data_IF_060143842587
#
_entry.id   IF_060143842587
#
_cell.length_a   1.000
_cell.length_b   1.000
_cell.length_c   1.000
_cell.angle_alpha   90.00
_cell.angle_beta   90.00
_cell.angle_gamma   90.00
#
_symmetry.space_group_name_H-M   'P 1'
#
loop_
_entity.id
_entity.type
_entity.pdbx_description
1 polymer ?
#
# COMPACT_ATOMS: atom_id res chain seq x y z
N UNK A 1 -24.53 8.13 -12.45
CA UNK A 1 -24.41 6.73 -11.45
C UNK A 1 -23.98 6.60 -10.33
N UNK A 2 -24.93 6.25 -8.97
CA UNK A 2 -24.25 6.40 -7.74
C UNK A 2 -23.13 5.20 -7.86
N UNK A 3 -21.78 5.70 -7.22
CA UNK A 3 -21.14 4.80 -6.72
C UNK A 3 -21.39 3.81 -5.56
N UNK A 4 -22.18 3.09 -5.99
CA UNK A 4 -22.25 1.92 -4.93
C UNK A 4 -20.62 1.61 -4.23
N UNK A 5 -20.34 2.19 -3.21
CA UNK A 5 -19.09 1.49 -2.29
C UNK A 5 -19.60 0.34 -2.21
N UNK A 6 -19.03 -0.39 -3.17
CA UNK A 6 -18.81 -1.73 -2.85
C UNK A 6 -17.17 -2.35 -2.32
N UNK A 7 -17.84 -2.18 -0.50
CA UNK A 7 -16.67 -2.56 0.49
C UNK A 7 -15.49 -3.84 0.04
N UNK A 8 -14.14 -3.67 0.03
CA UNK A 8 -13.06 -4.67 -0.03
C UNK A 8 -13.33 -5.74 0.75
N UNK A 9 -13.59 -6.77 0.18
CA UNK A 9 -13.48 -8.23 0.98
C UNK A 9 -12.12 -8.38 2.05
N UNK A 10 -12.87 -8.70 3.17
CA UNK A 10 -12.34 -9.18 4.36
C UNK A 10 -12.67 -10.69 4.56
N UNK A 11 -11.15 -11.06 4.37
CA UNK A 11 -11.15 -12.35 4.61
C UNK A 11 -10.50 -12.89 5.63
N UNK A 12 -11.04 -14.25 6.47
CA UNK A 12 -10.62 -14.99 7.61
C UNK A 12 -9.25 -15.92 7.14
N UNK A 13 -7.73 -16.06 7.93
CA UNK A 13 -7.06 -16.79 7.61
C UNK A 13 -6.79 -18.05 8.53
N UNK A 14 -6.75 -19.15 8.64
CA UNK A 14 -6.24 -20.14 9.76
C UNK A 14 -4.77 -20.23 9.28
N UNK A 15 -4.24 -20.69 10.69
CA UNK A 15 -2.74 -20.84 11.00
C UNK A 15 -2.31 -21.75 9.75
N UNK A 16 -3.01 -22.66 9.30
CA UNK A 16 -2.66 -23.74 8.39
C UNK A 16 -2.30 -22.91 6.62
N UNK A 17 -3.49 -22.11 6.61
CA UNK A 17 -3.60 -21.03 5.42
C UNK A 17 -2.43 -19.77 5.80
N UNK A 18 -2.14 -19.54 6.66
CA UNK A 18 -1.05 -18.24 7.14
C UNK A 18 0.50 -18.97 6.20
N UNK A 19 0.36 -20.37 6.79
CA UNK A 19 2.07 -20.61 6.29
C UNK A 19 2.51 -20.74 4.92
N UNK A 20 1.14 -20.79 4.13
CA UNK A 20 1.19 -20.76 2.97
C UNK A 20 0.64 -19.51 2.28
N UNK A 21 0.88 -18.20 3.20
CA UNK A 21 -0.39 -17.29 2.92
C UNK A 21 -0.11 -17.17 1.30
N UNK A 22 0.97 -16.94 0.67
CA UNK A 22 1.04 -16.69 -0.66
C UNK A 22 -0.25 -17.77 -1.87
N UNK A 23 -0.09 -18.85 -1.35
CA UNK A 23 -1.31 -19.50 -2.07
C UNK A 23 -2.70 -19.17 -1.33
N UNK A 24 -3.22 -18.92 -0.22
CA UNK A 24 -4.47 -18.21 0.02
C UNK A 24 -4.42 -16.66 -0.54
N UNK A 25 -3.34 -16.40 -1.04
CA UNK A 25 -3.07 -14.80 -1.71
C UNK A 25 -4.08 -15.52 -3.15
N UNK A 26 -3.01 -16.63 -3.76
CA UNK A 26 -3.04 -16.53 -4.94
C UNK A 26 -4.93 -16.90 -5.24
N UNK A 27 -5.27 -17.93 -4.71
CA UNK A 27 -6.68 -18.13 -4.45
C UNK A 27 -7.62 -17.25 -4.64
N UNK A 28 -7.49 -16.09 -4.07
CA UNK A 28 -8.20 -14.79 -3.71
C UNK A 28 -7.68 -13.87 -5.30
N UNK A 29 -6.84 -14.46 -5.76
CA UNK A 29 -6.34 -13.21 -7.20
C UNK A 29 -7.42 -12.29 -7.94
N UNK A 30 -8.29 -12.87 -8.28
CA UNK A 30 -10.04 -12.30 -8.66
C UNK A 30 -9.73 -10.77 -7.91
N UNK A 31 -10.40 -11.08 -6.34
CA UNK A 31 -10.71 -10.71 -5.86
C UNK A 31 -9.64 -9.21 -5.71
N UNK A 32 -8.84 -9.40 -5.44
CA UNK A 32 -7.33 -8.95 -5.86
C UNK A 32 -7.51 -7.95 -7.18
N UNK A 33 -7.72 -8.23 -8.22
CA UNK A 33 -7.82 -7.68 -9.46
C UNK A 33 -9.20 -6.92 -9.06
N UNK A 34 -10.50 -7.52 -8.82
CA UNK A 34 -11.60 -6.58 -9.06
C UNK A 34 -11.09 -5.25 -8.12
N UNK A 35 -10.54 -5.36 -6.83
CA UNK A 35 -11.09 -4.07 -6.01
C UNK A 35 -9.45 -3.77 -5.82
N UNK A 36 -8.57 -4.10 -6.21
CA UNK A 36 -7.13 -3.78 -5.73
C UNK A 36 -6.46 -4.21 -5.11
N UNK A 37 -7.55 -4.88 -3.75
CA UNK A 37 -7.03 -5.10 -2.68
C UNK A 37 -8.01 -6.28 -2.18
N UNK A 38 -7.77 -6.88 -0.98
CA UNK A 38 -8.33 -7.34 -0.20
C UNK A 38 -7.85 -7.05 1.53
N UNK A 39 -8.55 -7.55 2.42
CA UNK A 39 -8.14 -7.73 3.89
C UNK A 39 -8.19 -8.94 4.19
N UNK A 40 -7.39 -8.58 5.33
CA UNK A 40 -7.00 -10.38 6.08
C UNK A 40 -6.76 -10.25 7.15
N UNK A 41 -8.06 -10.49 7.82
CA UNK A 41 -7.94 -10.99 9.42
C UNK A 41 -7.18 -12.37 10.24
N UNK A 42 -6.26 -12.61 10.70
CA UNK A 42 -5.63 -14.07 11.24
C UNK A 42 -6.56 -14.39 12.31
N UNK A 43 -6.94 -15.75 12.41
CA UNK A 43 -7.50 -16.03 13.57
C UNK A 43 -6.96 -16.87 14.42
N UNK A 44 -6.93 -16.90 15.45
CA UNK A 44 -6.65 -17.12 16.96
C UNK A 44 -5.83 -18.14 16.71
N UNK A 45 -5.73 -18.75 16.04
CA UNK A 45 -4.58 -20.05 15.76
C UNK A 45 -3.24 -19.90 15.17
N UNK A 46 -3.42 -18.31 14.56
CA UNK A 46 -2.05 -18.33 13.51
C UNK A 46 -1.06 -17.62 14.39
N UNK A 47 0.20 -18.08 14.01
CA UNK A 47 1.34 -17.27 14.59
C UNK A 47 2.55 -16.63 14.25
N UNK A 48 2.39 -15.26 14.42
CA UNK A 48 3.10 -14.19 13.91
C UNK A 48 4.46 -14.31 14.57
N UNK A 49 5.66 -14.06 13.88
CA UNK A 49 6.86 -14.11 14.67
C UNK A 49 7.40 -12.37 15.13
N UNK A 50 6.41 -11.72 15.77
CA UNK A 50 6.83 -10.24 16.19
C UNK A 50 7.45 -10.13 17.16
N UNK A 51 8.39 -9.13 17.25
CA UNK A 51 9.45 -8.78 18.26
C UNK A 51 8.48 -8.13 19.09
N UNK A 52 9.05 -8.24 20.56
CA UNK A 52 8.46 -7.54 21.82
C UNK A 52 8.23 -6.14 21.60
N UNK A 53 8.91 -5.59 21.43
CA UNK A 53 8.95 -3.84 20.92
C UNK A 53 9.04 -3.27 19.95
N UNK A 54 7.79 -2.54 19.76
CA UNK A 54 8.78 -1.47 18.14
C UNK A 54 9.24 -0.33 18.83
N UNK A 55 8.76 0.43 20.00
CA UNK A 55 8.73 1.56 20.60
C UNK A 55 9.93 2.48 20.63
N UNK A 56 11.11 1.38 20.68
CA UNK A 56 12.72 1.82 20.62
C UNK A 56 13.24 2.62 19.03
N UNK A 57 12.80 2.52 18.20
CA UNK A 57 13.38 2.59 16.79
C UNK A 57 12.75 4.01 16.73
N UNK A 58 13.78 5.14 16.42
CA UNK A 58 13.67 6.73 16.46
C UNK A 58 13.73 7.05 14.56
N UNK A 59 12.52 7.25 14.75
CA UNK A 59 12.50 7.97 13.52
C UNK A 59 11.93 9.56 13.23
N UNK A 60 12.52 9.90 12.70
CA UNK A 60 12.38 11.23 12.11
C UNK A 60 11.07 11.91 11.02
N UNK A 61 9.84 12.30 11.40
CA UNK A 61 9.47 12.60 10.50
C UNK A 61 9.82 13.44 8.83
N UNK A 62 9.57 12.91 7.88
CA UNK A 62 9.28 13.34 6.61
C UNK A 62 9.26 14.84 6.51
N UNK A 63 10.68 15.68 5.91
CA UNK A 63 10.10 17.03 5.37
C UNK A 63 9.54 17.02 4.42
N UNK A 64 8.50 16.81 4.07
CA UNK A 64 7.14 16.82 2.98
C UNK A 64 5.90 17.17 3.50
N UNK A 65 5.67 18.00 2.78
CA UNK A 65 4.57 18.68 2.63
C UNK A 65 3.08 18.38 1.36
N UNK A 66 2.24 18.58 1.94
CA UNK A 66 1.26 18.72 0.60
C UNK A 66 0.83 20.53 0.89
N UNK A 67 0.37 20.65 -0.90
CA UNK A 67 0.42 21.72 -1.01
C UNK A 67 -0.84 21.66 -2.42
N UNK A 68 -2.13 22.42 -2.17
CA UNK A 68 -3.16 22.15 -3.02
C UNK A 68 -2.67 22.74 -4.37
N UNK A 69 -3.25 22.36 -5.26
CA UNK A 69 -2.61 22.34 -7.14
C UNK A 69 -3.07 23.48 -7.65
N UNK A 70 -4.40 23.56 -6.85
CA UNK A 70 -5.56 24.52 -7.83
C UNK A 70 -6.79 25.10 -6.44
N UNK A 71 -7.22 25.99 -6.35
CA UNK A 71 -8.07 26.73 -5.48
C UNK A 71 -9.25 25.72 -5.59
N UNK A 72 -9.86 25.56 -6.46
CA UNK A 72 -11.01 24.86 -6.73
C UNK A 72 -10.89 23.37 -6.75
N UNK A 73 -10.19 22.65 -7.12
CA UNK A 73 -9.78 21.39 -6.90
C UNK A 73 -8.83 20.69 -6.10
N UNK A 74 -9.37 19.52 -5.13
CA UNK A 74 -8.81 19.18 -4.34
C UNK A 74 -7.45 18.11 -4.31
N UNK A 75 -7.42 18.44 -5.28
CA UNK A 75 -5.56 17.92 -5.42
C UNK A 75 -4.79 18.50 -4.76
N UNK A 76 -3.62 17.81 -4.37
CA UNK A 76 -2.31 18.28 -2.94
C UNK A 76 -0.84 17.93 -3.95
N UNK A 77 -0.04 18.78 -4.40
CA UNK A 77 0.92 17.97 -4.60
C UNK A 77 1.86 18.06 -2.66
N UNK A 78 2.47 16.91 -3.60
CA UNK A 78 3.97 16.74 -2.19
C UNK A 78 5.04 17.52 -2.54
N UNK A 79 5.48 18.28 -1.68
CA UNK A 79 6.87 18.99 -1.62
C UNK A 79 7.58 18.84 -0.94
N UNK A 80 8.94 19.20 -0.96
CA UNK A 80 10.18 18.92 -0.01
C UNK A 80 10.06 20.41 0.78
N UNK A 81 10.18 20.20 2.16
CA UNK A 81 10.54 21.91 2.56
C UNK A 81 11.62 22.04 2.98
N UNK A 82 12.19 23.06 2.28
CA UNK A 82 13.28 23.37 1.93
C UNK A 82 13.85 24.58 3.46
N UNK A 83 15.54 23.94 3.64
CA UNK A 83 16.10 24.81 5.23
C UNK A 83 16.44 26.04 5.24
N UNK A 84 15.96 26.94 3.86
CA UNK A 84 16.39 28.11 4.00
C UNK A 84 15.69 29.05 4.79
N UNK A 85 14.80 28.55 5.39
CA UNK A 85 14.16 29.15 6.88
C UNK A 85 14.14 28.34 8.08
N UNK A 86 15.32 28.32 8.24
CA UNK A 86 16.03 27.66 9.51
C UNK A 86 16.74 28.83 10.12
N UNK A 87 15.89 29.86 10.70
CA UNK A 87 16.57 30.53 11.54
C UNK A 87 15.62 30.35 12.75
N UNK A 88 15.23 29.61 13.23
CA UNK A 88 14.30 29.06 14.31
C UNK A 88 14.00 27.51 14.67
N UNK A 89 15.09 26.79 14.73
CA UNK A 89 15.20 25.47 15.09
C UNK A 89 13.78 25.86 17.10
N UNK A 90 13.82 26.57 17.54
CA UNK A 90 12.80 26.77 18.44
C UNK A 90 11.32 26.64 17.65
N UNK A 91 11.46 26.93 16.13
CA UNK A 91 10.04 27.01 15.39
C UNK A 91 9.75 25.88 14.93
N UNK A 92 10.59 24.68 15.02
CA UNK A 92 10.00 23.74 14.42
C UNK A 92 9.37 22.75 15.42
N UNK A 93 9.66 23.11 17.13
CA UNK A 93 9.37 22.76 17.71
C UNK A 93 8.07 23.43 17.85
N UNK A 94 7.68 24.63 17.26
CA UNK A 94 6.72 25.22 17.54
C UNK A 94 5.78 25.30 16.04
N UNK A 95 6.52 24.88 15.09
CA UNK A 95 5.55 24.73 14.10
C UNK A 95 4.75 23.51 14.38
N UNK A 96 5.57 22.19 14.50
CA UNK A 96 4.84 20.89 14.95
C UNK A 96 4.35 21.01 16.04
N UNK A 97 4.29 21.95 16.94
CA UNK A 97 3.26 22.26 18.11
C UNK A 97 1.82 23.57 17.62
N UNK A 98 1.97 24.14 16.55
CA UNK A 98 1.10 24.77 16.25
C UNK A 98 0.33 24.74 14.98
N UNK A 99 1.01 24.11 14.12
CA UNK A 99 0.43 23.29 13.34
C UNK A 99 0.07 21.78 13.73
N UNK A 100 -0.18 21.17 14.84
CA UNK A 100 -1.33 20.30 15.86
C UNK A 100 -2.20 21.39 16.00
N UNK A 101 -2.96 21.33 15.10
CA UNK A 101 -4.26 21.46 15.47
C UNK A 101 -3.83 20.16 16.15
N UNK A 102 -4.54 19.55 17.29
CA UNK A 102 -4.60 18.32 18.31
C UNK A 102 -5.90 18.15 17.51
N UNK A 103 -5.73 17.81 16.03
CA UNK A 103 -7.31 16.82 15.88
C UNK A 103 -7.49 15.68 16.89
N UNK A 104 -8.00 15.54 18.06
CA UNK A 104 -8.70 14.47 18.37
C UNK A 104 -9.32 13.18 17.04
N UNK A 105 -9.32 12.06 17.68
CA UNK A 105 -9.55 11.07 16.63
C UNK A 105 -10.12 11.48 15.65
N UNK A 106 -10.17 11.57 14.58
CA UNK A 106 -10.35 12.24 13.31
C UNK A 106 -11.11 11.30 12.38
N UNK A 107 -12.29 11.36 12.63
CA UNK A 107 -13.19 10.73 11.76
C UNK A 107 -12.94 11.08 9.95
N UNK A 108 -13.46 10.54 9.12
CA UNK A 108 -12.89 10.36 7.65
C UNK A 108 -13.35 12.21 6.50
N UNK A 109 -14.68 12.64 7.43
CA UNK A 109 -15.44 13.72 7.28
C UNK A 109 -14.98 14.77 7.55
N UNK A 110 -14.44 15.00 8.94
CA UNK A 110 -13.43 15.60 9.67
C UNK A 110 -11.95 16.20 9.09
N UNK A 111 -11.31 14.95 8.73
CA UNK A 111 -10.03 14.90 8.22
C UNK A 111 -10.46 15.25 6.62
N UNK A 112 -11.11 15.11 5.30
CA UNK A 112 -11.09 16.02 4.38
C UNK A 112 -11.93 17.07 4.33
N UNK A 113 -12.57 17.25 5.65
CA UNK A 113 -13.50 18.79 5.58
C UNK A 113 -12.07 20.19 5.89
N UNK A 114 -11.12 19.24 7.01
CA UNK A 114 -10.38 20.45 7.09
C UNK A 114 -9.13 20.69 6.12
N UNK A 115 -8.79 19.87 5.12
CA UNK A 115 -8.01 19.96 4.34
C UNK A 115 -8.45 20.72 2.98
N UNK A 116 -10.24 20.56 2.81
CA UNK A 116 -10.64 21.29 1.71
C UNK A 116 -10.77 23.14 2.24
N UNK A 117 -10.99 23.15 3.83
CA UNK A 117 -11.22 24.27 4.23
C UNK A 117 -9.90 25.18 4.11
N UNK A 118 -8.78 24.64 4.35
CA UNK A 118 -7.59 25.23 4.54
C UNK A 118 -6.97 26.08 3.22
N UNK A 119 -7.35 26.70 2.85
CA UNK A 119 -7.14 28.02 1.73
C UNK A 119 -5.61 28.20 1.67
N UNK A 120 -4.46 27.57 1.69
CA UNK A 120 -3.00 27.91 1.19
C UNK A 120 -2.47 27.39 2.58
N UNK A 121 -3.30 26.78 3.36
CA UNK A 121 -2.20 26.17 4.80
C UNK A 121 -1.52 24.75 3.87
N UNK A 122 -0.11 25.00 3.89
CA UNK A 122 0.70 24.06 3.88
C UNK A 122 0.87 22.86 5.12
N UNK A 123 0.38 21.53 5.18
CA UNK A 123 -0.07 20.52 5.90
C UNK A 123 1.06 19.80 5.92
N UNK A 124 2.31 19.61 6.86
CA UNK A 124 3.25 18.26 6.74
C UNK A 124 2.70 17.37 6.76
N UNK A 125 3.24 16.11 6.01
CA UNK A 125 2.78 14.61 6.05
C UNK A 125 2.70 14.11 7.53
N UNK A 126 3.31 14.47 8.56
CA UNK A 126 3.38 13.74 9.59
C UNK A 126 3.63 12.29 10.24
N UNK A 127 4.78 11.99 9.13
CA UNK A 127 4.97 10.19 8.74
C UNK A 127 6.63 10.10 8.53
N UNK A 128 6.62 8.66 8.78
CA UNK A 128 8.35 8.54 8.79
C UNK A 128 8.29 7.22 8.34
N UNK A 129 9.12 6.72 7.68
CA UNK A 129 9.80 5.37 6.74
C UNK A 129 10.84 5.34 7.28
N UNK A 130 11.22 3.54 7.54
CA UNK A 130 12.54 3.22 7.05
C UNK A 130 12.39 1.91 6.52
N UNK A 131 13.20 1.70 5.62
CA UNK A 131 13.40 0.79 4.57
C UNK A 131 14.59 -0.04 5.51
N UNK A 132 14.41 -1.73 5.01
CA UNK A 132 15.42 -2.84 5.74
C UNK A 132 15.32 -2.91 7.71
N UNK A 133 13.94 -2.28 7.83
CA UNK A 133 13.58 -2.40 9.18
C UNK A 133 12.80 -3.12 8.97
N UNK A 134 12.40 -3.86 10.54
CA UNK A 134 11.25 -4.89 10.77
C UNK A 134 10.84 -5.44 12.13
N UNK A 135 9.65 -5.47 12.34
CA UNK A 135 8.96 -5.33 13.75
C UNK A 135 9.14 -7.10 13.57
N UNK A 136 8.95 -7.77 12.59
CA UNK A 136 8.78 -9.54 12.15
C UNK A 136 10.33 -9.76 12.79
N UNK A 137 10.64 -11.31 13.17
CA UNK A 137 11.73 -11.91 14.03
C UNK A 137 12.03 -12.82 12.43
N UNK A 138 13.20 -12.61 12.11
CA UNK A 138 13.78 -13.60 11.20
C UNK A 138 14.05 -15.06 11.54
N UNK A 139 12.76 -16.17 11.51
CA UNK A 139 12.69 -17.28 12.35
C UNK A 139 12.51 -18.43 10.60
N UNK A 140 13.87 -19.43 10.54
CA UNK A 140 13.66 -20.33 10.53
C UNK A 140 12.65 -21.80 9.85
N UNK A 141 11.98 -21.32 11.05
CA UNK A 141 10.56 -22.44 11.61
C UNK A 141 9.48 -22.00 10.87
N UNK A 142 8.92 -22.73 10.00
CA UNK A 142 7.95 -22.25 9.14
C UNK A 142 6.60 -22.58 10.22
N UNK A 143 6.37 -22.56 11.26
CA UNK A 143 5.53 -22.85 12.47
C UNK A 143 4.76 -20.90 12.81
N UNK A 144 5.88 -20.16 12.50
CA UNK A 144 5.04 -18.76 12.55
C UNK A 144 5.36 -18.12 11.24
N UNK A 145 4.49 -17.21 10.99
CA UNK A 145 4.74 -16.54 9.89
C UNK A 145 5.88 -15.54 9.91
N UNK A 146 6.25 -15.14 8.72
CA UNK A 146 7.18 -13.78 8.79
C UNK A 146 7.36 -13.91 7.82
N UNK A 147 7.61 -12.00 7.68
CA UNK A 147 7.28 -11.46 6.54
C UNK A 147 8.54 -11.27 5.61
N UNK A 148 9.39 -11.61 6.30
CA UNK A 148 10.60 -11.39 5.57
C UNK A 148 10.97 -12.95 4.43
N UNK A 149 9.88 -13.81 4.87
CA UNK A 149 9.66 -14.98 4.03
C UNK A 149 9.56 -14.74 2.05
N UNK A 150 8.45 -13.87 2.60
CA UNK A 150 7.17 -13.42 0.89
C UNK A 150 8.27 -13.31 0.25
N UNK A 151 9.20 -12.83 -0.47
CA UNK A 151 10.12 -12.51 -1.02
C UNK A 151 10.18 -13.82 -1.88
N UNK A 152 10.82 -14.80 -1.37
CA UNK A 152 11.49 -15.49 -1.40
C UNK A 152 10.79 -17.03 -1.52
N UNK A 153 9.66 -16.97 -1.24
CA UNK A 153 8.72 -17.75 -1.78
C UNK A 153 7.78 -17.51 -3.00
N UNK A 154 7.36 -15.63 -3.16
CA UNK A 154 6.96 -15.77 -4.22
C UNK A 154 7.73 -15.94 -5.63
N UNK A 155 7.05 -15.67 -6.90
CA UNK A 155 7.60 -15.54 -8.11
C UNK A 155 9.11 -14.94 -8.45
N UNK A 156 9.17 -13.79 -7.33
CA UNK A 156 10.36 -13.55 -7.58
C UNK A 156 12.05 -14.32 -7.05
N UNK A 157 11.21 -15.67 -6.72
CA UNK A 157 12.20 -16.78 -6.70
C UNK A 157 13.09 -17.20 -7.37
N UNK A 158 12.39 -17.03 -8.71
CA UNK A 158 13.31 -17.24 -10.07
C UNK A 158 14.12 -16.52 -10.35
N UNK A 159 14.18 -15.09 -9.59
CA UNK A 159 15.42 -14.54 -10.42
C UNK A 159 16.61 -14.72 -8.87
N UNK A 160 16.52 -15.55 -8.00
CA UNK A 160 17.27 -16.17 -7.06
C UNK A 160 17.53 -15.59 -6.08
N UNK A 161 18.44 -15.29 -5.19
CA UNK A 161 18.58 -14.59 -3.93
C UNK A 161 19.51 -13.34 -3.91
N UNK A 162 19.60 -13.01 -5.03
CA UNK A 162 20.17 -11.49 -5.66
C UNK A 162 19.02 -10.84 -5.93
N UNK A 163 17.47 -11.17 -6.53
CA UNK A 163 16.90 -10.43 -7.00
C UNK A 163 15.78 -10.27 -5.35
N UNK A 164 15.51 -11.53 -4.67
CA UNK A 164 14.60 -11.70 -3.65
C UNK A 164 15.42 -10.82 -2.72
N UNK A 165 16.59 -10.67 -2.71
CA UNK A 165 17.19 -9.48 -1.38
C UNK A 165 17.42 -8.15 -1.50
N UNK A 166 16.73 -7.96 -2.93
CA UNK A 166 16.40 -6.50 -3.30
C UNK A 166 14.87 -5.92 -2.04
N UNK A 167 14.04 -7.01 -1.65
CA UNK A 167 13.12 -6.64 -1.65
C UNK A 167 12.90 -6.95 -0.34
N UNK A 168 13.07 -5.42 0.55
CA UNK A 168 13.61 -5.83 2.19
C UNK A 168 11.86 -4.82 2.83
N UNK A 169 11.46 -5.73 4.14
CA UNK A 169 10.50 -5.03 4.57
C UNK A 169 10.90 -3.62 5.21
N UNK A 170 9.66 -2.57 5.00
CA UNK A 170 9.73 -1.38 5.10
C UNK A 170 8.56 -1.06 6.42
N UNK A 171 9.09 -0.22 7.31
CA UNK A 171 8.46 0.02 8.73
C UNK A 171 7.89 1.52 8.39
N UNK A 172 6.21 1.97 8.49
CA UNK A 172 5.87 3.26 8.38
C UNK A 172 5.22 3.34 10.00
N UNK A 173 5.58 4.37 10.14
CA UNK A 173 5.06 5.53 11.57
C UNK A 173 4.41 6.60 11.02
N UNK A 174 3.63 6.46 11.82
CA UNK A 174 1.99 7.61 11.49
C UNK A 174 2.53 8.31 12.79
N UNK A 175 3.51 9.96 12.89
CA UNK A 175 3.57 10.79 14.07
C UNK A 175 2.37 11.47 14.36
N UNK A 176 1.39 10.94 14.12
CA UNK A 176 0.00 11.68 15.27
C UNK A 176 -1.21 11.55 14.16
N UNK A 177 -2.61 12.08 14.75
CA UNK A 177 -3.16 12.22 13.63
C UNK A 177 -3.60 13.03 12.45
N UNK A 178 -4.04 12.60 11.59
CA UNK A 178 -4.24 13.15 10.16
C UNK A 178 -2.87 12.67 9.47
N UNK A 179 -2.01 11.63 10.07
CA UNK A 179 -0.46 11.46 9.33
C UNK A 179 -1.13 10.99 7.77
N UNK A 180 -0.68 11.78 6.98
CA UNK A 180 -0.90 11.14 5.16
C UNK A 180 0.20 10.99 4.75
N UNK A 181 -0.46 9.31 3.99
CA UNK A 181 0.27 8.39 3.40
C UNK A 181 0.05 9.13 1.72
N UNK A 182 0.75 9.70 1.12
CA UNK A 182 0.38 10.24 -0.31
C UNK A 182 -0.03 8.72 -1.15
N UNK A 183 -0.63 9.25 -2.76
CA UNK A 183 -0.53 8.43 -3.54
C UNK A 183 0.81 7.42 -4.41
N UNK A 184 0.90 6.42 -4.36
CA UNK A 184 1.92 5.57 -4.56
C UNK A 184 1.21 4.33 -4.94
N UNK A 185 2.40 3.61 -5.44
CA UNK A 185 2.15 1.91 -5.99
C UNK A 185 3.39 1.65 -4.92
N UNK A 186 3.25 -0.10 -5.21
CA UNK A 186 4.65 -0.63 -4.56
C UNK A 186 5.49 -0.67 -6.01
N UNK A 187 6.34 -0.32 -5.39
CA UNK A 187 7.64 -0.96 -6.33
C UNK A 187 7.79 -1.59 -7.65
N UNK A 188 7.74 -1.25 -8.53
CA UNK A 188 8.36 -1.85 -9.70
C UNK A 188 6.75 -2.66 -9.87
N UNK A 189 5.33 -1.93 -9.63
CA UNK A 189 3.92 -2.10 -10.07
C UNK A 189 3.91 -4.05 -9.08
N UNK A 190 4.76 -4.51 -8.33
CA UNK A 190 4.50 -5.83 -7.41
C UNK A 190 3.17 -5.63 -6.53
N UNK A 191 2.78 -6.58 -5.92
CA UNK A 191 2.38 -7.01 -5.04
C UNK A 191 2.69 -6.58 -4.06
N UNK A 192 2.24 -5.91 -2.49
CA UNK A 192 2.57 -5.77 -1.62
C UNK A 192 1.65 -6.22 -0.31
N UNK A 193 2.11 -6.77 0.80
CA UNK A 193 1.80 -6.81 1.85
C UNK A 193 1.77 -6.05 2.98
N UNK A 194 0.79 -5.33 3.36
CA UNK A 194 1.09 -4.28 4.74
C UNK A 194 0.52 -4.88 5.76
N UNK A 195 1.39 -5.17 7.11
CA UNK A 195 0.78 -5.91 8.44
C UNK A 195 0.39 -4.34 9.60
N UNK A 196 -0.54 -4.06 9.87
CA UNK A 196 -0.66 -2.93 10.87
C UNK A 196 -0.64 -3.80 12.50
N UNK A 197 0.59 -2.93 12.80
CA UNK A 197 0.84 -3.29 14.19
C UNK A 197 0.38 -3.16 15.17
N UNK A 198 0.25 -2.02 15.94
CA UNK A 198 -0.33 -1.24 16.49
C UNK A 198 -0.82 0.29 16.32
N UNK A 199 -1.43 0.72 17.50
CA UNK A 199 -2.22 2.78 16.78
C UNK A 199 -3.62 3.14 16.45
N UNK A 200 -3.59 3.67 15.86
CA UNK A 200 -5.40 4.15 15.58
C UNK A 200 -5.33 3.41 14.00
N UNK A 201 -6.73 3.60 13.63
CA UNK A 201 -6.68 2.97 12.32
C UNK A 201 -6.92 3.37 11.60
N UNK A 202 -6.15 2.66 10.15
CA UNK A 202 -5.75 3.38 9.46
C UNK A 202 -6.60 3.59 7.88
N UNK A 203 -7.02 4.41 7.23
CA UNK A 203 -7.98 4.76 6.00
C UNK A 203 -7.13 4.75 4.61
N UNK A 204 -7.55 3.71 4.06
CA UNK A 204 -7.41 3.13 2.88
C UNK A 204 -8.54 3.96 1.59
N UNK A 205 -7.53 4.16 0.48
CA UNK A 205 -7.82 4.27 -0.91
C UNK A 205 -7.13 4.20 -2.19
N UNK A 206 -7.80 2.96 -2.20
CA UNK A 206 -7.67 2.23 -3.95
C UNK A 206 -8.06 2.70 -4.84
N UNK A 207 -7.20 2.47 -5.42
CA UNK A 207 -7.11 2.68 -7.15
C UNK A 207 -6.91 1.83 -7.69
N UNK A 208 -7.89 0.63 -8.50
CA UNK A 208 -7.42 -0.68 -8.84
C UNK A 208 -6.43 -0.30 -10.06
N UNK A 209 -5.87 -1.22 -10.44
CA UNK A 209 -4.75 -0.81 -11.82
C UNK A 209 -5.89 -0.49 -13.27
N UNK A 210 -6.98 -1.05 -13.27
CA UNK A 210 -7.60 -0.47 -14.26
C UNK A 210 -7.84 0.56 -14.75
N UNK A 211 -8.17 1.33 -13.25
CA UNK A 211 -8.51 3.18 -13.37
C UNK A 211 -7.52 4.04 -13.44
N UNK A 212 -6.06 3.06 -13.47
CA UNK A 212 -4.65 4.13 -13.73
C UNK A 212 -4.86 5.19 -14.76
N UNK A 213 -4.73 4.83 -16.16
CA UNK A 213 -5.02 5.76 -17.04
C UNK A 213 -6.07 6.72 -16.95
N UNK A 214 -7.01 6.52 -16.72
CA UNK A 214 -8.20 7.81 -16.28
C UNK A 214 -7.68 8.41 -15.50
N UNK A 215 -7.39 8.17 -14.33
CA UNK A 215 -6.35 9.41 -13.62
C UNK A 215 -5.02 9.61 -14.14
N UNK A 216 -4.47 9.33 -14.56
CA UNK A 216 -3.05 9.49 -15.37
C UNK A 216 -3.82 11.12 -16.26
N UNK A 217 -4.83 10.81 -17.07
CA UNK A 217 -5.74 11.58 -18.02
C UNK A 217 -5.89 12.71 -17.15
N UNK A 218 -6.33 12.49 -16.03
CA UNK A 218 -7.17 13.76 -15.30
C UNK A 218 -5.96 14.43 -14.81
N UNK A 219 -4.92 13.93 -14.29
CA UNK A 219 -3.97 14.73 -13.55
C UNK A 219 -3.19 15.34 -14.87
N UNK A 220 -3.26 15.31 -15.92
CA UNK A 220 -2.41 15.64 -17.05
C UNK A 220 -3.15 16.98 -17.45
N UNK A 221 -4.80 17.14 -17.35
CA UNK A 221 -5.77 18.03 -17.75
C UNK A 221 -5.29 18.99 -16.75
N UNK A 222 -4.66 18.77 -15.86
CA UNK A 222 -4.34 19.97 -14.67
C UNK A 222 -2.74 20.63 -14.98
N UNK A 223 -2.21 20.24 -15.88
CA UNK A 223 -0.72 20.55 -16.43
C UNK A 223 0.13 19.79 -15.70
N UNK A 224 0.17 18.62 -14.77
CA UNK A 224 0.76 18.47 -14.09
C UNK A 224 1.25 16.88 -14.75
N UNK A 225 3.22 17.14 -15.12
CA UNK A 225 3.80 15.94 -15.23
C UNK A 225 4.16 15.67 -13.98
N UNK A 226 3.20 14.71 -13.08
CA UNK A 226 3.57 14.28 -12.15
C UNK A 226 3.13 12.69 -11.65
N UNK A 227 4.49 11.78 -11.45
CA UNK A 227 4.41 10.12 -11.50
C UNK A 227 3.28 10.05 -10.62
N UNK A 228 2.43 9.10 -10.84
CA UNK A 228 1.40 8.40 -9.72
C UNK A 228 2.34 7.50 -8.74
N UNK A 229 3.18 7.05 -9.17
CA UNK A 229 3.62 6.20 -8.25
C UNK A 229 4.70 6.51 -7.26
N UNK A 230 4.94 7.80 -6.96
CA UNK A 230 5.95 8.01 -6.20
C UNK A 230 5.48 9.15 -5.10
N UNK A 231 5.10 9.00 -4.37
CA UNK A 231 4.27 9.68 -3.02
C UNK A 231 4.40 11.39 -3.67
N UNK A 232 4.12 11.70 -4.67
CA UNK A 232 4.09 12.98 -5.24
C UNK A 232 2.17 13.80 -5.55
N UNK A 233 1.62 12.71 -5.19
CA UNK A 233 -0.01 13.35 -5.27
C UNK A 233 -0.65 13.40 -3.62
N UNK A 234 -1.64 13.81 -3.37
CA UNK A 234 -2.69 13.21 -2.52
C UNK A 234 -4.03 13.99 -2.84
N UNK A 235 -4.95 13.04 -3.02
CA UNK A 235 -6.39 13.33 -4.05
C UNK A 235 -7.30 13.33 -3.16
N UNK A 236 -8.22 14.30 -2.77
CA UNK A 236 -9.36 14.20 -2.01
C UNK A 236 -10.34 13.30 -2.76
N UNK A 237 -10.86 12.07 -2.20
CA UNK A 237 -12.00 11.11 -3.08
C UNK A 237 -13.05 11.84 -3.81
N UNK A 238 -13.38 12.84 -3.71
CA UNK A 238 -14.66 13.62 -4.24
C UNK A 238 -14.35 13.98 -5.60
N UNK A 239 -13.07 14.29 -6.07
CA UNK A 239 -12.35 14.50 -7.30
C UNK A 239 -12.29 13.07 -8.23
N UNK A 240 -12.22 11.98 -7.52
CA UNK A 240 -12.24 10.74 -7.94
C UNK A 240 -13.95 10.33 -8.45
N UNK A 241 -14.81 10.54 -7.65
CA UNK A 241 -15.83 10.27 -7.49
C UNK A 241 -16.61 11.36 -8.95
N UNK A 242 -16.19 12.40 -8.73
CA UNK A 242 -16.80 13.79 -9.80
C UNK A 242 -16.42 13.62 -11.14
N UNK A 243 -14.88 12.73 -11.70
CA UNK A 243 -14.42 12.05 -12.92
C UNK A 243 -14.82 10.64 -12.84
N UNK A 244 -16.18 9.73 -12.54
CA UNK A 244 -16.18 8.16 -12.47
C UNK A 244 -14.39 7.59 -12.49
N UNK A 245 -13.53 7.61 -11.71
CA UNK A 245 -12.86 7.04 -11.36
C UNK A 245 -12.54 6.48 -10.13
N UNK A 246 -13.05 4.98 -10.69
CA UNK A 246 -13.66 4.09 -9.40
C UNK A 246 -12.42 3.80 -8.71
N UNK A 247 -12.51 3.86 -7.19
CA UNK A 247 -11.94 3.47 -6.25
C UNK A 247 -12.53 2.46 -4.58
N UNK A 248 -12.06 2.15 -3.67
CA UNK A 248 -12.41 1.48 -2.68
C UNK A 248 -11.93 1.77 -1.82
N UNK A 249 -12.85 2.38 -0.42
CA UNK A 249 -12.19 2.22 0.76
C UNK A 249 -11.78 1.05 1.68
N UNK A 250 -11.20 1.18 2.77
CA UNK A 250 -11.34 0.54 3.31
C UNK A 250 -10.07 0.56 4.90
N UNK A 251 -11.03 0.41 6.23
CA UNK A 251 -10.52 0.55 7.32
C UNK A 251 -9.99 -0.63 8.13
N UNK A 252 -8.34 -0.03 7.61
CA UNK A 252 -7.38 -1.74 8.44
C UNK A 252 -7.02 -1.18 9.78
N UNK A 253 -7.50 -2.21 10.97
CA UNK A 253 -7.18 -1.84 12.51
C UNK A 253 -6.05 -2.85 12.64
N UNK A 254 -5.55 -2.60 14.00
CA UNK A 254 -4.11 -3.11 14.34
C UNK A 254 -4.65 -5.05 14.35
N UNK A 255 -3.35 -5.92 14.18
CA UNK A 255 -3.21 -6.85 13.89
C UNK A 255 -3.74 -7.52 12.28
N UNK A 256 -4.66 -6.30 11.23
CA UNK A 256 -4.93 -7.13 10.36
C UNK A 256 -3.42 -6.69 9.28
N UNK A 257 -3.85 -7.59 8.50
CA UNK A 257 -3.21 -7.37 7.01
C UNK A 257 -4.18 -6.72 5.74
N UNK A 258 -3.54 -5.88 4.93
CA UNK A 258 -3.59 -5.14 3.74
C UNK A 258 -2.82 -5.79 2.54
N UNK A 259 -3.91 -6.86 1.64
CA UNK A 259 -3.07 -7.28 0.68
C UNK A 259 -3.45 -6.03 -0.40
N UNK A 260 -2.14 -5.80 -1.44
CA UNK A 260 -2.02 -5.15 -2.42
C UNK A 260 -2.18 -5.91 -3.58
N UNK A 261 -3.24 -5.09 -4.74
CA UNK A 261 -2.89 -6.44 -6.11
C UNK A 261 -1.73 -5.28 -6.55
N UNK A 262 -1.05 -6.07 -7.91
CA UNK A 262 -0.31 -5.42 -8.67
C UNK A 262 -0.32 -4.42 -9.42
N UNK A 263 0.41 -3.12 -9.62
CA UNK A 263 0.20 -2.08 -10.47
C UNK A 263 -0.92 -1.58 -9.93
N UNK A 264 -1.43 -1.66 -8.12
CA UNK A 264 -2.41 -0.69 -7.69
C UNK A 264 -2.11 0.63 -7.08
N UNK A 265 -2.99 1.77 -7.28
CA UNK A 265 -2.43 2.98 -7.03
C UNK A 265 -3.29 2.97 -5.19
N UNK A 266 -2.68 3.68 -4.54
CA UNK A 266 -3.04 3.52 -3.00
C UNK A 266 -2.37 5.17 -1.83
N UNK A 267 -3.57 5.63 -1.90
CA UNK A 267 -3.23 6.67 -0.44
C UNK A 267 -3.82 6.43 0.66
N UNK A 268 -3.40 6.88 2.11
CA UNK A 268 -4.11 6.86 2.90
C UNK A 268 -3.86 7.86 4.03
N UNK A 269 -4.84 7.65 5.43
CA UNK A 269 -4.46 8.33 6.12
C UNK A 269 -4.62 7.75 7.56
N UNK A 270 -4.19 8.31 8.51
CA UNK A 270 -4.14 7.84 10.27
C UNK A 270 -5.01 8.03 11.04
N UNK A 271 -5.47 7.84 11.54
CA UNK A 271 -6.50 8.49 12.53
C UNK A 271 -5.83 9.12 13.79
N UNK A 272 -4.50 8.04 14.40
CA UNK A 272 -3.84 8.40 15.64
C UNK A 272 -1.89 8.32 15.65
N UNK A 273 -1.31 8.10 15.87
CA UNK A 273 0.14 7.80 15.81
C UNK A 273 -0.14 6.13 15.70
N UNK A 274 0.42 5.55 14.75
CA UNK A 274 0.46 3.94 14.43
C UNK A 274 1.95 3.82 13.75
N UNK A 275 1.70 2.32 13.76
CA UNK A 275 3.06 1.61 13.06
C UNK A 275 2.28 0.40 12.47
N UNK A 276 2.91 0.51 10.53
CA UNK A 276 2.96 -0.63 9.96
C UNK A 276 4.41 -1.10 9.47
N UNK A 277 3.95 -2.32 8.88
CA UNK A 277 5.13 -3.05 7.82
C UNK A 277 4.29 -3.49 6.54
N UNK A 278 5.58 -3.20 5.60
CA UNK A 278 5.12 -3.57 4.22
C UNK A 278 6.26 -4.40 3.95
N UNK A 279 6.24 -5.45 2.58
CA UNK A 279 7.08 -6.10 2.13
C UNK A 279 6.39 -6.28 0.50
N UNK A 280 6.82 -5.73 -0.23
CA UNK A 280 6.98 -6.50 -1.58
C UNK A 280 6.88 -7.76 -2.60
N UNK A 281 6.28 -8.13 -3.01
CA UNK A 281 6.27 -9.36 -3.63
C UNK A 281 5.42 -9.97 -5.19
N UNK A 282 5.60 -11.03 -6.02
CA UNK A 282 5.07 -11.67 -7.39
C UNK A 282 4.21 -12.60 -7.10
N UNK A 283 3.50 -12.26 -7.58
CA UNK A 283 2.41 -13.48 -8.51
C UNK A 283 2.42 -13.93 -10.14
N UNK A 284 2.61 -14.68 -10.43
CA UNK A 284 2.70 -15.01 -12.05
C UNK A 284 1.89 -13.67 -12.54
N UNK A 285 0.20 -13.56 -12.18
CA UNK A 285 0.14 -12.36 -12.79
C UNK A 285 0.56 -10.80 -13.17
N UNK A 286 1.57 -10.83 -12.41
CA UNK A 286 2.51 -9.56 -12.49
C UNK A 286 3.11 -9.92 -13.57
N UNK A 287 3.55 -10.44 -14.29
CA UNK A 287 3.70 -10.79 -15.54
C UNK A 287 2.84 -10.79 -16.86
N UNK A 288 1.80 -11.27 -16.24
CA UNK A 288 0.74 -12.10 -17.40
C UNK A 288 -0.46 -11.13 -17.45
N UNK A 289 -0.50 -10.09 -16.74
CA UNK A 289 -1.24 -8.73 -16.94
C UNK A 289 -0.51 -7.58 -16.66
N UNK A 290 0.88 -7.93 -17.31
CA UNK A 290 2.17 -7.26 -17.99
C UNK A 290 2.29 -5.73 -17.02
N UNK A 291 1.74 -5.95 -16.00
CA UNK A 291 2.77 -4.67 -14.80
C UNK A 291 3.96 -4.50 -14.65
N UNK A 292 5.07 -5.32 -14.75
CA UNK A 292 6.54 -6.06 -14.59
C UNK A 292 6.46 -4.83 -15.99
N UNK A 293 6.39 -4.70 -17.32
CA UNK A 293 6.93 -4.03 -18.65
C UNK A 293 6.69 -2.77 -18.42
N UNK A 294 5.69 -2.18 -17.37
CA UNK A 294 4.81 -0.80 -17.27
C UNK A 294 6.07 -0.30 -16.62
N UNK A 295 6.86 -1.13 -15.74
CA UNK A 295 8.04 -0.41 -14.70
C UNK A 295 9.06 0.02 -15.38
N UNK A 296 8.97 -0.78 -16.76
CA UNK A 296 10.62 -0.05 -17.44
C UNK A 296 10.72 1.44 -17.92
N UNK A 297 9.47 2.20 -17.76
CA UNK A 297 9.34 3.33 -18.09
C UNK A 297 10.31 4.65 -17.17
N UNK A 298 11.36 5.17 -17.54
CA UNK A 298 11.75 6.32 -16.67
C UNK A 298 10.98 6.87 -16.17
N UNK A 299 10.69 7.37 -14.14
CA UNK A 299 10.09 8.36 -13.70
C UNK A 299 11.09 9.49 -14.41
N UNK A 300 11.26 10.65 -14.40
CA UNK A 300 11.72 11.96 -14.64
C UNK A 300 11.46 12.82 -12.98
N UNK A 301 10.99 11.93 -12.48
CA UNK A 301 10.85 12.21 -10.42
C UNK A 301 12.23 12.53 -9.99
N UNK A 302 12.70 13.07 -9.10
CA UNK A 302 14.14 13.15 -8.43
C UNK A 302 13.46 12.19 -6.89
N UNK A 303 13.68 10.59 -7.50
CA UNK A 303 13.34 9.75 -5.83
C UNK A 303 14.57 9.36 -5.76
N UNK A 304 14.66 10.45 -4.59
CA UNK A 304 15.84 10.24 -2.83
C UNK A 304 16.32 8.61 -3.71
N UNK A 305 17.67 9.43 -3.49
CA UNK A 305 18.75 7.94 -4.35
C UNK A 305 18.89 7.22 -3.06
N UNK A 306 18.01 6.44 -2.12
CA UNK A 306 17.73 5.11 -1.53
C UNK A 306 17.45 4.25 -1.83
N UNK A 307 16.37 4.52 -3.32
CA UNK A 307 15.47 3.82 -3.86
C UNK A 307 15.82 3.15 -5.21
N UNK A 308 17.17 3.48 -6.15
CA UNK A 308 17.74 3.02 -6.84
C UNK A 308 17.87 1.30 -6.59
N UNK A 309 17.06 0.59 -7.72
CA UNK A 309 17.40 -0.91 -7.75
C UNK A 309 17.08 -1.10 -9.64
N UNK A 310 18.29 -2.47 -9.56
CA UNK A 310 18.46 -2.46 -10.89
C UNK A 310 17.61 -2.76 -11.59
N UNK A 311 16.89 -2.35 -12.97
CA UNK A 311 15.62 -2.93 -13.75
C UNK A 311 15.43 -4.37 -13.32
N UNK A 312 14.39 -5.41 -13.02
CA UNK A 312 14.18 -6.59 -12.56
C UNK A 312 14.46 -7.36 -13.89
N UNK A 313 15.01 -7.98 -14.55
CA UNK A 313 15.18 -8.99 -15.71
C UNK A 313 13.97 -9.36 -15.50
N UNK A 314 12.99 -9.63 -16.80
CA UNK A 314 11.75 -9.89 -16.95
C UNK A 314 12.00 -11.03 -17.57
N UNK A 315 13.05 -11.01 -18.73
CA UNK A 315 13.45 -12.74 -19.06
C UNK A 315 14.18 -13.89 -18.15
N UNK A 316 14.13 -13.68 -16.95
CA UNK A 316 14.07 -14.33 -15.94
C UNK A 316 13.18 -15.47 -15.54
N UNK A 317 12.05 -14.96 -16.15
CA UNK A 317 11.02 -15.42 -15.32
C UNK A 317 10.08 -16.23 -17.05
N UNK A 318 10.67 -17.07 -17.59
CA UNK A 318 10.27 -18.02 -18.41
C UNK A 318 8.71 -18.55 -18.20
N UNK A 319 7.88 -18.50 -19.48
CA UNK A 319 6.88 -19.29 -18.76
C UNK A 319 6.83 -20.72 -18.18
N UNK A 320 7.40 -21.73 -18.65
CA UNK A 320 7.73 -22.80 -18.48
C UNK A 320 8.43 -22.65 -16.74
N UNK A 321 8.84 -21.93 -16.02
CA UNK A 321 9.34 -22.00 -14.91
C UNK A 321 8.32 -21.36 -14.12
N UNK A 322 7.77 -20.41 -14.33
CA UNK A 322 6.28 -19.70 -13.91
C UNK A 322 5.10 -21.35 -13.63
N UNK A 323 4.90 -21.93 -14.95
CA UNK A 323 4.17 -22.54 -14.86
C UNK A 323 4.46 -24.01 -13.18
N UNK A 324 6.16 -24.43 -13.79
CA UNK A 324 6.87 -25.31 -12.40
C UNK A 324 6.55 -24.58 -11.36
N UNK A 325 6.71 -23.36 -10.83
CA UNK A 325 6.06 -22.52 -9.79
C UNK A 325 4.69 -22.91 -8.96
N UNK A 326 3.90 -22.52 -10.17
CA UNK A 326 2.78 -22.54 -9.60
C UNK A 326 1.52 -23.95 -9.10
N UNK A 327 2.74 -25.12 -10.26
CA UNK A 327 1.99 -26.76 -9.99
C UNK A 327 2.54 -27.32 -8.50
N UNK A 328 3.84 -26.06 -7.85
CA UNK A 328 4.79 -26.48 -6.83
C UNK A 328 4.41 -26.21 -5.84
N UNK A 329 3.89 -24.54 -5.53
CA UNK A 329 3.67 -23.85 -4.93
C UNK A 329 2.30 -22.83 -4.45
N UNK A 330 1.68 -23.14 -5.61
CA UNK A 330 0.36 -22.03 -5.95
C UNK A 330 -0.79 -23.59 -5.68
N UNK A 331 -0.81 -24.19 -6.50
CA UNK A 331 -1.95 -25.12 -6.93
C UNK A 331 -1.79 -26.44 -5.52
N UNK A 332 -3.70 -26.95 -5.17
CA UNK A 332 -3.34 -28.36 -4.81
C UNK A 332 -3.79 -29.12 -5.98
N UNK A 333 -3.03 -30.54 -5.13
CA UNK A 333 -3.53 -31.62 -5.80
C UNK A 333 -5.42 -32.03 -5.63
N UNK A 334 -5.89 -31.99 -6.65
CA UNK A 334 -7.35 -32.12 -7.26
C UNK A 334 -8.22 -32.40 -6.20
N UNK A 335 -8.33 -32.02 -4.55
CA UNK A 335 -9.19 -32.86 -4.24
C UNK A 335 -10.49 -32.11 -3.06
N UNK A 336 -10.06 -30.45 -3.22
CA UNK A 336 -11.12 -29.52 -2.48
C UNK A 336 -12.32 -29.04 -3.21
N UNK A 337 -12.60 -29.10 -4.52
CA UNK A 337 -13.64 -28.96 -5.12
C UNK A 337 -14.81 -30.19 -4.39
N UNK A 338 -15.43 -30.04 -3.21
CA UNK A 338 -16.71 -30.59 -2.42
C UNK A 338 -17.28 -29.22 -1.51
N UNK A 339 -17.52 -28.41 -2.26
CA UNK A 339 -18.35 -27.06 -1.12
C UNK A 339 -18.86 -25.91 -2.23
N UNK A 340 -19.71 -26.85 -3.00
CA UNK A 340 -20.40 -26.60 -4.45
C UNK A 340 -21.55 -25.71 -3.80
N UNK A 341 -21.68 -24.26 -3.27
CA UNK A 341 -23.14 -23.34 -3.09
C UNK A 341 -23.93 -23.72 -4.26
N UNK A 342 -24.86 -24.47 -4.05
CA UNK A 342 -26.14 -25.14 -4.45
C UNK A 342 -26.95 -23.59 -4.69
N UNK A 343 -27.58 -22.68 -5.09
CA UNK A 343 -28.70 -22.39 -5.29
C UNK A 343 -28.44 -20.54 -5.25
N UNK A 344 -28.37 -19.82 -6.00
CA UNK A 344 -29.75 -19.22 -6.72
C UNK A 344 -29.54 -18.54 -7.95
N UNK A 345 -30.21 -18.79 -9.16
CA UNK A 345 -30.47 -18.13 -10.11
C UNK A 345 -30.83 -16.54 -10.15
N UNK A 346 -30.19 -15.48 -10.70
CA UNK A 346 -31.11 -14.57 -11.05
C UNK A 346 -30.74 -14.13 -12.71
N UNK A 347 -31.26 -14.26 -13.20
CA UNK A 347 -31.92 -13.84 -14.62
C UNK A 347 -31.73 -12.02 -14.76
N UNK A 348 -30.74 -12.19 -15.91
CA UNK A 348 -30.86 -10.84 -16.48
C UNK A 348 -31.94 -10.42 -17.22
N UNK A 349 -32.58 -8.79 -16.48
CA UNK A 349 -33.36 -8.05 -17.51
C UNK A 349 -32.65 -6.64 -16.92
#
# INVERSE_FOLDING_TARGET
>A
MSSVLIDIPTLQINGNDLQNFLRFIYKHEKLLKDFGAIKVQANIDCKLALKKRPKNLPLNPIMKKIIKINENINIYSVQTIDHINIYSVQTIDHINKSSQKYFGKTDENTFWSSLSSSNNEQQGLNTSLSSNTSFFIQRTSSTYFDLHRIPNQSLLKLGGRKLTNQFVPCVKRAQGPGAIFPLMSARQHLFSIDYHHEGGDHHWYIIPSNQREALQNLIEQQNLSICLDHGQLFIDPSVLDKNCIRYHRIIQHPNEFIVLSAGTLTQSYSEDTSWSESISFALPSWIEDGHATISLLPCQCHVEQNCVVDTIDVALFKQELIQKYITSYLQTTANDETSVFTGSSFCWL
#
